data_IF_984952869982
#
_entry.id   IF_984952869982
#
_cell.length_a   1.000
_cell.length_b   1.000
_cell.length_c   1.000
_cell.angle_alpha   90.00
_cell.angle_beta   90.00
_cell.angle_gamma   90.00
#
_symmetry.space_group_name_H-M   'P 1'
#
loop_
_entity.id
_entity.type
_entity.pdbx_description
1 polymer ?
#
# COMPACT_ATOMS: atom_id res chain seq x y z
N UNK A 1 -6.22 25.92 30.34
CA UNK A 1 -6.30 26.30 28.57
C UNK A 1 -5.38 24.88 28.20
N UNK A 2 -6.54 24.47 27.15
CA UNK A 2 -6.24 22.83 26.05
C UNK A 2 -4.95 23.57 25.45
N UNK A 3 -4.08 22.66 25.06
CA UNK A 3 -3.31 22.97 24.04
C UNK A 3 -4.12 22.02 22.60
N UNK A 4 -4.17 23.05 21.78
CA UNK A 4 -5.10 22.03 20.73
C UNK A 4 -3.60 21.59 19.83
N UNK A 5 -3.98 20.35 19.74
CA UNK A 5 -3.03 19.35 19.33
C UNK A 5 -3.55 19.22 17.84
N UNK A 6 -2.27 20.17 16.64
CA UNK A 6 -2.75 19.94 15.37
C UNK A 6 -2.75 18.57 14.90
N UNK A 7 -2.13 17.22 15.89
CA UNK A 7 -2.05 15.95 15.50
C UNK A 7 -2.71 14.92 15.98
N UNK A 8 -3.11 14.17 16.13
CA UNK A 8 -3.43 12.54 16.79
C UNK A 8 -2.97 11.56 15.90
N UNK A 9 -2.10 10.78 16.62
CA UNK A 9 -1.80 9.39 16.54
C UNK A 9 -2.46 8.76 16.69
N UNK A 10 -2.53 7.54 15.48
CA UNK A 10 -3.13 6.72 15.38
C UNK A 10 -2.64 5.40 16.58
N UNK A 11 -3.56 5.10 17.17
CA UNK A 11 -3.53 4.03 18.17
C UNK A 11 -3.21 2.39 17.85
N UNK A 12 -3.36 2.11 16.64
CA UNK A 12 -2.54 1.37 16.51
C UNK A 12 -1.81 1.39 14.75
N UNK A 13 -0.92 -0.07 14.24
CA UNK A 13 -0.66 0.35 13.05
C UNK A 13 -1.59 0.49 11.64
N UNK A 14 -1.48 1.46 10.90
CA UNK A 14 -2.13 1.41 9.94
C UNK A 14 -1.92 0.25 8.68
N UNK A 15 -0.85 0.16 8.89
CA UNK A 15 -0.11 -1.12 7.46
C UNK A 15 1.48 -1.50 8.09
N UNK A 16 1.26 -2.92 8.14
CA UNK A 16 2.03 -3.73 9.16
C UNK A 16 2.19 -4.97 8.45
N UNK A 17 3.45 -5.81 8.75
CA UNK A 17 3.43 -7.56 8.30
C UNK A 17 2.22 -8.66 7.63
N UNK A 18 1.90 -8.48 6.97
CA UNK A 18 1.04 -9.98 6.76
C UNK A 18 1.64 -10.88 6.65
N UNK A 19 0.44 -12.27 7.16
CA UNK A 19 0.66 -13.60 6.67
C UNK A 19 -0.53 -13.91 6.68
N UNK A 20 -0.76 -14.81 4.78
CA UNK A 20 -1.50 -15.62 4.85
C UNK A 20 -1.57 -16.75 3.90
N UNK A 21 -2.83 -17.51 3.18
CA UNK A 21 -2.95 -18.33 2.84
C UNK A 21 -2.22 -18.14 1.18
N UNK A 22 -2.37 -16.48 0.68
CA UNK A 22 -2.00 -16.68 -0.18
C UNK A 22 -0.62 -15.67 -0.01
N UNK A 23 0.26 -15.84 0.39
CA UNK A 23 1.56 -15.22 1.06
C UNK A 23 1.96 -14.17 2.25
N UNK A 24 2.92 -13.94 1.61
CA UNK A 24 3.66 -13.06 3.43
C UNK A 24 4.69 -12.03 2.81
N UNK A 25 4.13 -10.70 3.37
CA UNK A 25 4.63 -9.22 3.47
C UNK A 25 5.73 -9.32 4.34
N UNK A 26 6.60 -9.01 3.83
CA UNK A 26 8.09 -8.69 5.37
C UNK A 26 7.80 -7.39 5.20
N UNK A 27 8.21 -6.26 6.46
CA UNK A 27 8.70 -4.95 6.77
C UNK A 27 8.23 -4.08 5.59
N UNK A 28 6.76 -3.98 5.55
CA UNK A 28 6.40 -2.72 4.57
C UNK A 28 6.61 -1.49 5.37
N UNK A 29 7.43 -0.83 4.55
CA UNK A 29 7.54 1.17 5.03
C UNK A 29 8.07 1.66 3.82
N UNK A 30 8.40 3.22 4.64
CA UNK A 30 9.03 3.83 3.48
C UNK A 30 7.93 4.45 2.21
N UNK A 31 6.75 4.30 2.74
CA UNK A 31 6.15 4.72 1.98
C UNK A 31 5.82 6.30 0.83
N UNK A 32 4.90 6.28 0.11
CA UNK A 32 4.41 7.13 -0.66
C UNK A 32 3.22 7.07 -1.35
N UNK A 33 2.80 8.38 -1.30
CA UNK A 33 1.01 8.07 -2.19
C UNK A 33 0.87 9.05 -3.43
N UNK A 34 0.34 8.00 -4.38
CA UNK A 34 0.40 8.77 -5.91
C UNK A 34 -0.85 8.34 -6.49
N UNK A 35 -1.75 9.30 -7.38
CA UNK A 35 -2.74 8.91 -8.10
C UNK A 35 -2.78 8.23 -9.29
N UNK A 36 -3.70 7.47 -9.36
CA UNK A 36 -3.72 6.82 -10.95
C UNK A 36 -3.90 8.36 -12.26
N UNK A 37 -3.41 8.11 -13.64
CA UNK A 37 -3.19 8.70 -14.34
C UNK A 37 -4.77 9.86 -14.85
N UNK A 38 -5.97 9.26 -14.56
CA UNK A 38 -7.27 9.99 -14.70
C UNK A 38 -7.35 10.57 -12.98
N UNK A 39 -6.45 10.29 -12.30
CA UNK A 39 -6.38 10.83 -10.67
C UNK A 39 -7.89 10.17 -10.25
N UNK A 40 -8.67 9.28 -10.42
CA UNK A 40 -9.77 8.79 -9.88
C UNK A 40 -9.15 7.65 -8.44
N UNK A 41 -8.16 7.07 -8.85
CA UNK A 41 -7.59 6.16 -7.45
C UNK A 41 -6.53 7.25 -6.85
N UNK A 42 -6.62 6.33 -5.51
CA UNK A 42 -5.63 6.50 -4.63
C UNK A 42 -4.36 5.33 -4.41
N UNK A 43 -3.20 5.53 -4.67
CA UNK A 43 -2.20 3.98 -4.14
C UNK A 43 -1.52 4.66 -3.48
N UNK A 44 -0.90 3.52 -2.99
CA UNK A 44 0.04 3.52 -1.62
C UNK A 44 1.28 2.96 -1.93
N UNK A 45 2.69 3.94 -2.76
CA UNK A 45 3.77 2.67 -3.55
C UNK A 45 4.97 2.51 -1.82
N UNK A 46 5.04 1.40 -1.48
CA UNK A 46 5.79 1.54 -0.40
C UNK A 46 6.50 0.22 -1.02
N UNK A 47 8.02 -0.21 0.02
CA UNK A 47 8.54 -1.15 -0.06
C UNK A 47 8.57 -2.58 0.46
N UNK A 48 9.10 -3.43 0.23
CA UNK A 48 8.87 -4.74 1.39
C UNK A 48 10.11 -5.71 0.91
N UNK A 49 9.81 -6.86 1.66
CA UNK A 49 10.88 -8.15 1.43
C UNK A 49 10.52 -8.95 1.30
N UNK A 50 10.96 -9.78 0.26
CA UNK A 50 10.61 -11.03 0.46
C UNK A 50 10.86 -12.31 1.53
N UNK A 51 9.96 -13.61 1.14
CA UNK A 51 10.52 -14.34 2.46
C UNK A 51 12.08 -14.90 1.88
N UNK A 52 12.83 -15.45 3.07
CA UNK A 52 14.18 -16.56 2.61
C UNK A 52 15.39 -15.73 1.95
N UNK A 53 15.11 -14.00 1.91
CA UNK A 53 15.86 -13.47 1.43
C UNK A 53 17.11 -12.99 2.52
N UNK A 54 18.10 -13.40 2.40
CA UNK A 54 19.06 -13.31 3.40
C UNK A 54 20.25 -11.70 2.78
N UNK A 55 19.40 -10.70 3.55
CA UNK A 55 20.39 -9.19 2.74
C UNK A 55 19.25 -8.16 2.68
N UNK A 56 19.69 -7.13 2.23
CA UNK A 56 18.75 -5.84 2.21
C UNK A 56 17.63 -5.89 0.62
N UNK A 57 17.73 -7.22 0.14
CA UNK A 57 17.04 -7.03 -0.84
C UNK A 57 15.46 -6.78 -0.66
N UNK A 58 14.65 -5.37 -1.34
CA UNK A 58 13.83 -4.92 -0.73
C UNK A 58 12.71 -4.72 -2.29
N UNK A 59 11.71 -5.24 -2.44
CA UNK A 59 11.07 -4.62 -3.57
C UNK A 59 9.86 -3.55 -3.35
N UNK A 60 10.04 -2.63 -4.60
CA UNK A 60 8.94 -1.86 -4.82
C UNK A 60 7.91 -2.75 -4.77
N UNK A 61 5.99 -2.03 -3.98
CA UNK A 61 5.00 -2.19 -4.32
C UNK A 61 4.16 -1.27 -3.96
N UNK A 62 3.05 -1.50 -4.82
CA UNK A 62 1.82 -0.62 -4.97
C UNK A 62 0.41 -1.46 -4.94
N UNK A 63 -0.23 -0.16 -4.70
CA UNK A 63 -1.65 -1.20 -4.18
C UNK A 63 -2.52 0.13 -4.02
N UNK A 64 -3.67 -0.39 -4.55
CA UNK A 64 -5.15 0.85 -4.51
C UNK A 64 -5.48 0.85 -2.88
N UNK A 65 -5.65 2.25 -2.35
CA UNK A 65 -6.59 1.93 -0.72
C UNK A 65 -7.28 2.83 -1.06
N UNK A 66 -8.44 3.08 -0.03
CA UNK A 66 -9.81 3.05 0.06
C UNK A 66 -9.37 4.25 1.36
N UNK A 67 -10.68 4.84 1.32
CA UNK A 67 -10.90 6.18 1.94
C UNK A 67 -12.21 5.92 2.77
N UNK A 68 -12.30 5.60 3.97
CA UNK A 68 -13.72 5.58 5.08
C UNK A 68 -14.31 6.73 5.12
N UNK A 69 -15.29 6.91 6.26
CA UNK A 69 -16.48 7.80 6.04
C UNK A 69 -16.19 9.08 6.32
N UNK A 70 -14.92 8.82 7.59
CA UNK A 70 -14.41 10.25 8.00
C UNK A 70 -13.11 10.91 7.11
N UNK A 71 -12.57 10.27 6.02
CA UNK A 71 -11.45 10.94 5.10
C UNK A 71 -10.33 10.04 5.46
N UNK A 72 -10.43 8.99 6.55
CA UNK A 72 -8.97 8.20 6.80
C UNK A 72 -8.50 7.66 5.40
N UNK A 73 -7.36 7.24 4.83
CA UNK A 73 -6.74 6.38 4.41
C UNK A 73 -6.99 4.55 5.14
N UNK A 74 -7.63 3.83 4.10
CA UNK A 74 -7.77 2.39 4.59
C UNK A 74 -6.66 1.36 4.09
N UNK A 75 -5.40 1.06 4.22
CA UNK A 75 -4.74 0.49 3.09
C UNK A 75 -4.60 -0.78 3.27
N UNK A 76 -5.52 -1.42 4.31
CA UNK A 76 -5.59 -2.79 4.39
C UNK A 76 -4.22 -3.33 4.65
N UNK A 77 -4.18 -5.09 3.76
CA UNK A 77 -3.12 -5.20 4.56
C UNK A 77 -1.99 -4.86 2.68
N UNK A 78 -0.57 -5.57 3.51
CA UNK A 78 0.15 -5.45 2.31
C UNK A 78 0.05 -6.62 1.67
N UNK A 79 -0.29 -6.57 0.18
CA UNK A 79 -0.71 -7.44 -1.04
C UNK A 79 0.36 -8.41 -0.68
N UNK A 80 0.63 -9.55 -1.05
CA UNK A 80 1.40 -10.37 -1.71
C UNK A 80 1.74 -10.30 -3.18
N UNK A 81 3.25 -10.41 -3.58
CA UNK A 81 3.38 -10.32 -4.96
C UNK A 81 2.90 -11.83 -6.26
N UNK A 82 2.06 -12.55 -5.53
CA UNK A 82 1.31 -13.68 -5.99
C UNK A 82 -0.34 -12.86 -6.73
N UNK A 83 -0.51 -11.88 -6.32
CA UNK A 83 -1.79 -11.16 -5.85
C UNK A 83 -1.85 -10.48 -7.43
N UNK A 84 -2.77 -11.12 -7.97
CA UNK A 84 -3.13 -10.19 -9.68
C UNK A 84 -3.82 -8.93 -9.07
N UNK A 85 -3.77 -7.47 -9.61
CA UNK A 85 -4.01 -6.03 -9.10
C UNK A 85 -4.61 -5.88 -10.96
N UNK A 86 -5.84 -5.33 -11.08
CA UNK A 86 -6.28 -4.61 -11.62
C UNK A 86 -5.45 -3.43 -12.64
N UNK A 87 -5.12 -3.45 -13.63
CA UNK A 87 -4.24 -1.84 -14.40
C UNK A 87 -4.99 -0.80 -13.35
N UNK A 88 -4.54 0.21 -13.18
CA UNK A 88 -4.85 1.64 -12.67
C UNK A 88 -5.75 2.33 -13.45
N UNK A 89 -6.85 3.32 -13.31
CA UNK A 89 -7.47 3.83 -14.07
C UNK A 89 -6.35 4.76 -14.84
N UNK A 90 -6.93 4.42 -16.41
CA UNK A 90 -6.46 5.24 -18.00
C UNK A 90 -4.93 4.27 -18.27
N UNK A 91 -4.38 3.79 -18.29
CA UNK A 91 -2.99 2.46 -17.96
C UNK A 91 -3.82 2.01 -19.84
N UNK A 92 -2.76 1.91 -20.70
CA UNK A 92 -3.55 1.72 -22.08
C UNK A 92 -3.38 -0.21 -21.66
N UNK A 93 -4.43 -0.74 -21.65
CA UNK A 93 -4.16 -2.38 -21.58
C UNK A 93 -3.36 -2.93 -22.78
N UNK A 94 -1.99 -3.40 -22.56
CA UNK A 94 -1.00 -3.73 -23.36
C UNK A 94 -1.99 -4.45 -24.60
N UNK A 95 -2.41 -4.18 -26.06
CA UNK A 95 -2.56 -4.76 -27.13
C UNK A 95 -1.07 -5.51 -27.40
N UNK A 96 -1.12 -6.89 -26.89
CA UNK A 96 -0.39 -7.85 -27.67
C UNK A 96 -0.90 -8.16 -29.57
N UNK A 97 0.03 -7.11 -30.17
CA UNK A 97 0.28 -7.43 -31.12
C UNK A 97 0.74 -9.20 -31.92
#
# INVERSE_FOLDING_TARGET
>A
MGHCLSWTKSTSSVFSYYFGSDGTVYVPGSNAFVKSLYGTEDYIVYHAKHFGDTGYNRELRMQKFMWDALGNPVFGHPLPASVSMQLPSGEPRSISN
#
